data_IF_296275818084
#
_entry.id   IF_296275818084
#
_cell.length_a   1.000
_cell.length_b   1.000
_cell.length_c   1.000
_cell.angle_alpha   90.00
_cell.angle_beta   90.00
_cell.angle_gamma   90.00
#
_symmetry.space_group_name_H-M   'P 1'
#
loop_
_entity.id
_entity.type
_entity.pdbx_description
1 polymer ?
#
# COMPACT_ATOMS: atom_id res chain seq x y z
N UNK A 1 -0.12 -29.14 -44.46
CA UNK A 1 0.89 -30.31 -42.66
C UNK A 1 2.14 -28.56 -42.71
N UNK A 2 1.88 -28.24 -41.61
CA UNK A 2 1.27 -28.51 -40.15
C UNK A 2 1.53 -27.33 -39.70
N UNK A 3 0.30 -27.25 -38.34
CA UNK A 3 0.25 -25.88 -37.70
C UNK A 3 0.67 -26.29 -36.21
N UNK A 4 1.88 -25.92 -35.65
CA UNK A 4 2.28 -26.61 -34.69
C UNK A 4 1.66 -25.58 -33.02
N UNK A 5 0.93 -25.83 -32.64
CA UNK A 5 0.14 -24.89 -31.72
C UNK A 5 0.65 -25.25 -30.05
N UNK A 6 1.42 -24.78 -29.57
CA UNK A 6 2.12 -24.53 -28.35
C UNK A 6 1.18 -24.42 -27.63
N UNK A 7 0.48 -25.85 -26.63
CA UNK A 7 -0.19 -25.94 -25.09
C UNK A 7 0.84 -25.33 -24.44
N UNK A 8 0.62 -24.21 -23.74
CA UNK A 8 1.19 -24.06 -22.35
C UNK A 8 0.06 -24.65 -21.47
N UNK A 9 0.97 -25.53 -20.50
CA UNK A 9 0.91 -26.89 -19.90
C UNK A 9 0.51 -26.08 -18.46
N UNK A 10 -0.80 -25.69 -17.69
CA UNK A 10 -1.26 -25.19 -16.89
C UNK A 10 -1.24 -26.33 -15.82
N UNK A 11 -0.10 -25.96 -14.66
CA UNK A 11 -0.42 -27.22 -13.17
C UNK A 11 -1.73 -27.10 -12.95
N UNK A 12 -2.06 -28.46 -12.69
CA UNK A 12 -2.94 -28.67 -11.97
C UNK A 12 -3.51 -28.62 -10.91
N UNK A 13 -4.23 -28.15 -9.88
CA UNK A 13 -4.44 -28.03 -8.52
C UNK A 13 -3.78 -29.07 -7.43
N UNK A 14 -3.51 -30.25 -7.80
CA UNK A 14 -3.11 -31.52 -6.85
C UNK A 14 -1.51 -31.81 -6.95
N UNK A 15 -0.68 -30.66 -7.03
CA UNK A 15 0.43 -30.58 -7.21
C UNK A 15 1.37 -30.12 -6.05
N UNK A 16 0.75 -29.37 -5.26
CA UNK A 16 0.82 -28.58 -3.88
C UNK A 16 0.64 -29.21 -2.56
N UNK A 17 1.15 -30.47 -2.74
CA UNK A 17 1.00 -30.54 -0.95
C UNK A 17 2.88 -31.02 -0.67
N UNK A 18 2.99 -30.49 0.41
CA UNK A 18 4.51 -30.62 1.02
C UNK A 18 4.15 -31.47 1.98
N UNK A 19 5.05 -32.40 2.61
CA UNK A 19 4.90 -33.47 4.02
C UNK A 19 5.06 -33.21 5.20
N UNK A 20 3.99 -33.52 5.90
CA UNK A 20 4.36 -33.51 7.19
C UNK A 20 4.29 -35.64 7.62
N UNK A 21 5.05 -35.52 8.36
CA UNK A 21 5.01 -36.67 8.69
C UNK A 21 4.15 -37.44 9.59
N UNK A 22 3.07 -38.62 8.99
CA UNK A 22 2.11 -39.32 10.23
C UNK A 22 2.69 -39.99 11.25
N UNK A 23 2.05 -39.49 12.51
CA UNK A 23 2.63 -39.97 13.64
C UNK A 23 0.73 -41.11 13.51
N UNK A 24 1.78 -42.42 13.61
CA UNK A 24 0.61 -43.45 14.07
C UNK A 24 0.64 -43.82 15.97
N UNK A 25 -1.11 -43.72 15.97
CA UNK A 25 -1.20 -44.08 17.06
C UNK A 25 -2.40 -45.75 16.66
N UNK A 26 -1.38 -46.74 17.74
CA UNK A 26 -2.13 -48.02 18.24
C UNK A 26 -3.15 -47.74 18.55
N UNK A 27 -4.10 -48.69 18.23
CA UNK A 27 -5.59 -48.89 19.19
C UNK A 27 -5.61 -50.33 19.64
N UNK A 28 -5.76 -50.16 21.35
CA UNK A 28 -6.23 -51.49 21.79
C UNK A 28 -7.72 -50.79 21.71
N UNK A 29 -8.17 -52.32 21.64
CA UNK A 29 -9.54 -52.58 21.64
C UNK A 29 -10.19 -52.83 23.31
N UNK A 30 -10.88 -52.16 23.81
CA UNK A 30 -11.50 -52.65 25.28
C UNK A 30 -13.07 -52.79 24.79
N UNK A 31 -13.77 -53.44 24.42
CA UNK A 31 -15.64 -53.49 24.23
C UNK A 31 -15.74 -53.74 25.49
N UNK A 32 -16.09 -52.89 26.55
CA UNK A 32 -16.92 -53.58 27.30
C UNK A 32 -17.53 -51.77 27.86
N UNK A 33 -16.89 -50.65 27.15
CA UNK A 33 -17.15 -48.82 27.95
C UNK A 33 -18.43 -48.56 26.88
N UNK A 34 -18.79 -49.10 25.79
CA UNK A 34 -19.11 -48.64 24.78
C UNK A 34 -20.44 -47.85 24.86
N UNK A 35 -21.73 -48.90 25.91
CA UNK A 35 -22.56 -48.47 25.85
C UNK A 35 -23.09 -47.06 27.09
N UNK A 36 -22.28 -46.74 27.76
CA UNK A 36 -21.91 -45.66 29.00
C UNK A 36 -21.80 -44.56 28.11
N UNK A 37 -20.71 -44.73 27.37
CA UNK A 37 -19.90 -43.60 26.42
C UNK A 37 -20.60 -43.05 25.16
N UNK A 38 -21.65 -44.43 24.73
CA UNK A 38 -22.33 -43.61 22.99
C UNK A 38 -23.52 -43.10 24.27
N UNK A 39 -23.76 -43.15 25.27
CA UNK A 39 -25.20 -42.84 25.56
C UNK A 39 -24.92 -40.98 26.19
N UNK A 40 -23.31 -41.17 26.94
CA UNK A 40 -23.18 -39.38 27.29
C UNK A 40 -22.64 -38.55 25.65
N UNK A 41 -22.19 -39.12 25.04
CA UNK A 41 -22.17 -38.61 23.40
C UNK A 41 -23.50 -38.23 22.92
N UNK A 42 -24.42 -39.26 22.98
CA UNK A 42 -25.70 -38.97 22.56
C UNK A 42 -26.78 -37.88 23.12
N UNK A 43 -26.41 -37.75 24.90
CA UNK A 43 -27.16 -36.90 25.61
C UNK A 43 -25.62 -35.49 25.29
N UNK A 44 -25.03 -34.58 24.77
CA UNK A 44 -24.07 -34.37 24.80
C UNK A 44 -24.14 -33.89 23.50
N UNK A 45 -24.69 -34.53 21.98
CA UNK A 45 -25.05 -33.81 21.04
C UNK A 45 -26.69 -33.64 21.31
N UNK A 46 -27.32 -34.21 21.51
CA UNK A 46 -28.27 -33.93 21.97
C UNK A 46 -28.89 -31.97 22.92
N UNK A 47 -27.72 -31.88 23.95
CA UNK A 47 -27.62 -30.98 24.50
C UNK A 47 -27.09 -29.74 23.58
N UNK A 48 -25.81 -30.00 23.23
CA UNK A 48 -25.48 -29.11 22.01
C UNK A 48 -26.30 -28.67 20.64
N UNK A 49 -27.41 -29.59 20.44
CA UNK A 49 -28.31 -29.22 19.67
C UNK A 49 -29.00 -28.47 20.14
N UNK A 50 -29.76 -28.76 21.30
CA UNK A 50 -30.58 -28.26 22.51
C UNK A 50 -29.94 -26.51 22.54
N UNK A 51 -28.71 -26.34 22.90
CA UNK A 51 -28.16 -25.78 23.05
C UNK A 51 -27.78 -24.30 22.30
N UNK A 52 -27.72 -25.34 21.07
CA UNK A 52 -27.55 -24.22 19.52
C UNK A 52 -28.80 -23.38 19.31
N UNK A 53 -30.19 -24.86 19.47
CA UNK A 53 -31.17 -24.42 18.95
C UNK A 53 -31.68 -22.92 20.33
N UNK A 54 -31.48 -22.98 21.35
CA UNK A 54 -31.38 -21.91 22.16
C UNK A 54 -30.50 -20.76 22.46
N UNK A 55 -29.21 -20.78 21.90
CA UNK A 55 -28.32 -20.02 21.61
C UNK A 55 -28.83 -19.01 20.02
N UNK A 56 -29.32 -19.97 18.91
CA UNK A 56 -30.31 -19.30 17.96
C UNK A 56 -31.52 -18.31 18.12
N UNK A 57 -32.57 -18.72 18.82
CA UNK A 57 -33.25 -18.17 19.38
C UNK A 57 -33.10 -16.73 20.21
N UNK A 58 -32.01 -17.24 21.22
CA UNK A 58 -31.33 -15.44 21.84
C UNK A 58 -30.63 -14.77 20.88
N UNK A 59 -30.22 -14.55 19.79
CA UNK A 59 -29.78 -14.47 18.60
C UNK A 59 -30.76 -13.96 17.66
N UNK A 60 -31.70 -14.61 17.19
CA UNK A 60 -32.84 -14.25 16.71
C UNK A 60 -33.96 -13.27 17.71
N UNK A 61 -34.39 -13.39 18.74
CA UNK A 61 -34.64 -12.27 19.95
C UNK A 61 -34.02 -11.26 19.84
N UNK A 62 -32.53 -10.78 20.23
CA UNK A 62 -31.47 -10.03 20.25
C UNK A 62 -31.10 -9.56 18.59
N UNK A 63 -31.83 -9.93 17.47
CA UNK A 63 -31.87 -9.68 16.32
C UNK A 63 -33.13 -8.05 16.11
N UNK A 64 -33.72 -8.27 17.02
CA UNK A 64 -34.75 -6.93 17.55
C UNK A 64 -34.37 -5.36 17.43
N UNK A 65 -33.13 -5.67 17.89
CA UNK A 65 -32.44 -4.09 19.00
C UNK A 65 -31.43 -3.56 17.87
N UNK A 66 -30.47 -4.31 17.18
CA UNK A 66 -29.83 -4.10 16.12
C UNK A 66 -30.22 -3.50 14.84
N UNK A 67 -30.63 -3.10 14.41
CA UNK A 67 -31.56 -2.76 13.30
C UNK A 67 -31.92 -1.73 13.34
N UNK A 68 -31.32 -0.59 14.43
CA UNK A 68 -31.73 0.58 14.70
C UNK A 68 -30.81 1.53 14.85
N UNK A 69 -29.45 1.32 14.50
CA UNK A 69 -28.53 2.61 14.42
C UNK A 69 -27.73 2.91 12.99
N UNK A 70 -28.84 2.00 11.85
CA UNK A 70 -28.30 2.46 10.40
C UNK A 70 -29.29 3.09 10.16
N UNK A 71 -30.34 3.58 11.12
CA UNK A 71 -31.51 4.52 10.35
C UNK A 71 -31.16 5.80 10.92
N UNK A 72 -30.40 6.65 10.67
CA UNK A 72 -30.90 8.05 11.08
C UNK A 72 -29.61 9.56 10.10
N UNK A 73 -29.63 9.07 8.99
CA UNK A 73 -29.45 10.15 7.84
C UNK A 73 -30.19 10.35 7.61
N UNK A 74 -31.93 10.60 7.45
CA UNK A 74 -32.99 11.70 6.36
C UNK A 74 -32.98 12.93 6.36
N UNK A 75 -31.60 13.22 6.71
CA UNK A 75 -31.04 14.59 5.79
C UNK A 75 -30.20 14.81 4.63
N UNK A 76 -29.87 14.04 4.61
CA UNK A 76 -28.87 13.49 3.16
C UNK A 76 -30.10 13.19 2.16
N UNK A 77 -31.22 13.09 1.80
CA UNK A 77 -32.27 13.29 0.48
C UNK A 77 -31.55 14.61 -0.15
N UNK A 78 -30.49 15.63 -0.01
CA UNK A 78 -30.55 16.78 -0.53
C UNK A 78 -30.26 16.47 -1.75
N UNK A 79 -30.44 16.13 -2.79
CA UNK A 79 -30.27 16.27 -4.74
C UNK A 79 -29.08 15.99 -5.15
N UNK A 80 -28.81 13.96 -5.09
CA UNK A 80 -29.04 13.79 -6.22
C UNK A 80 -30.01 13.78 -7.91
N UNK A 81 -29.14 14.95 -8.31
CA UNK A 81 -29.90 15.12 -9.66
C UNK A 81 -29.94 14.02 -10.37
N UNK A 82 -30.84 12.88 -10.24
CA UNK A 82 -30.86 12.13 -11.40
C UNK A 82 -30.71 12.29 -13.01
N UNK A 83 -29.28 12.19 -13.58
CA UNK A 83 -28.53 12.67 -14.89
C UNK A 83 -29.32 11.81 -15.63
N UNK A 84 -29.95 12.88 -16.43
CA UNK A 84 -31.44 12.20 -17.67
C UNK A 84 -29.72 11.95 -19.12
N UNK A 85 -29.82 11.08 -19.58
CA UNK A 85 -29.22 10.54 -20.55
C UNK A 85 -29.46 11.54 -21.46
N UNK A 86 -27.88 12.44 -22.09
CA UNK A 86 -28.36 14.09 -22.44
C UNK A 86 -28.08 15.05 -22.63
N UNK A 87 -28.15 15.54 -21.03
CA UNK A 87 -27.95 16.71 -20.68
C UNK A 87 -26.51 17.01 -20.97
N UNK A 88 -25.89 17.73 -21.51
CA UNK A 88 -24.39 17.88 -21.31
C UNK A 88 -24.21 18.98 -20.58
N UNK A 89 -23.48 18.53 -19.54
CA UNK A 89 -23.00 19.44 -18.65
C UNK A 89 -22.30 20.77 -19.34
N UNK A 90 -22.62 22.00 -18.78
CA UNK A 90 -22.27 23.27 -19.18
C UNK A 90 -20.75 23.23 -18.61
N UNK A 91 -19.63 22.76 -19.57
CA UNK A 91 -18.59 22.25 -19.09
C UNK A 91 -17.56 24.09 -18.52
N UNK A 92 -18.10 24.86 -18.89
CA UNK A 92 -18.02 26.24 -18.65
C UNK A 92 -18.26 26.46 -16.97
N UNK A 93 -19.41 26.31 -17.07
CA UNK A 93 -19.60 26.40 -15.38
C UNK A 93 -18.79 25.53 -14.35
N UNK A 94 -18.62 24.40 -14.50
CA UNK A 94 -17.88 23.63 -13.89
C UNK A 94 -16.31 24.22 -14.21
N UNK A 95 -15.84 24.65 -15.15
CA UNK A 95 -14.67 25.31 -14.89
C UNK A 95 -14.59 26.44 -14.43
N UNK A 96 -15.42 27.11 -14.26
CA UNK A 96 -15.58 28.61 -13.34
C UNK A 96 -15.69 28.14 -12.01
N UNK A 97 -16.76 26.93 -11.74
CA UNK A 97 -16.67 27.10 -10.29
C UNK A 97 -15.36 26.30 -9.97
N UNK A 98 -14.73 25.51 -10.40
CA UNK A 98 -12.99 25.17 -10.20
C UNK A 98 -11.99 25.73 -10.09
N UNK A 99 -12.04 26.85 -10.88
CA UNK A 99 -11.47 28.23 -10.81
C UNK A 99 -11.41 29.19 -10.18
N UNK A 100 -12.89 28.98 -9.10
CA UNK A 100 -13.03 29.95 -8.44
C UNK A 100 -12.50 28.91 -6.81
N UNK A 101 -12.72 27.91 -6.98
CA UNK A 101 -12.35 27.07 -5.98
C UNK A 101 -10.75 27.34 -5.46
N UNK A 102 -9.93 26.97 -6.89
CA UNK A 102 -8.69 27.18 -6.69
C UNK A 102 -8.48 28.57 -6.39
N UNK A 103 -8.87 30.08 -6.98
CA UNK A 103 -8.48 31.02 -6.36
C UNK A 103 -8.67 30.61 -5.25
N UNK A 104 -9.46 30.25 -4.22
CA UNK A 104 -9.86 30.53 -3.12
C UNK A 104 -9.18 29.94 -2.53
N UNK A 105 -8.55 28.79 -2.76
CA UNK A 105 -7.28 27.72 -2.25
C UNK A 105 -6.06 28.72 -2.17
N UNK A 106 -5.69 29.33 -3.19
CA UNK A 106 -4.51 29.80 -3.43
C UNK A 106 -4.24 31.20 -2.78
N UNK A 107 -5.49 32.02 -2.42
CA UNK A 107 -6.03 33.00 -1.26
C UNK A 107 -5.33 32.51 0.23
N UNK A 108 -5.89 31.60 0.53
CA UNK A 108 -5.62 30.88 2.18
C UNK A 108 -4.20 30.15 2.10
N UNK A 109 -3.59 29.58 1.50
CA UNK A 109 -1.93 29.09 1.29
C UNK A 109 -1.34 30.11 0.31
N UNK A 110 -0.40 30.68 0.63
CA UNK A 110 1.02 30.89 -0.59
C UNK A 110 1.34 30.18 -1.13
N UNK A 111 1.22 29.76 -2.36
CA UNK A 111 1.66 28.83 -3.01
C UNK A 111 3.19 28.59 -2.93
N UNK A 112 4.15 28.51 -2.07
CA UNK A 112 5.33 27.80 -1.96
C UNK A 112 5.92 27.97 -3.08
N UNK A 113 5.85 28.64 -4.08
CA UNK A 113 6.81 28.11 -5.18
C UNK A 113 8.08 27.80 -4.97
N UNK A 114 8.93 26.99 -4.74
CA UNK A 114 10.46 27.25 -4.30
C UNK A 114 10.96 27.96 -5.55
N UNK A 115 12.04 28.74 -5.53
CA UNK A 115 12.53 29.30 -6.96
C UNK A 115 12.79 28.29 -7.52
N UNK A 116 12.55 28.30 -9.13
CA UNK A 116 13.21 27.20 -9.81
C UNK A 116 14.70 27.01 -9.45
N UNK A 117 15.05 26.02 -9.23
CA UNK A 117 17.05 25.43 -9.01
C UNK A 117 16.97 26.08 -10.34
N UNK A 118 18.62 26.29 -10.40
CA UNK A 118 19.03 26.96 -11.91
C UNK A 118 19.39 25.04 -12.29
N UNK A 119 19.23 25.50 -13.81
CA UNK A 119 18.80 24.42 -14.77
C UNK A 119 19.47 23.25 -14.98
N UNK A 120 20.60 23.19 -14.41
CA UNK A 120 22.00 22.36 -14.37
C UNK A 120 21.73 21.53 -13.00
N UNK A 121 20.75 21.34 -12.55
CA UNK A 121 20.52 20.75 -11.09
C UNK A 121 19.87 19.19 -10.60
N UNK A 122 19.19 19.43 -12.17
CA UNK A 122 18.34 18.58 -12.13
C UNK A 122 18.32 17.47 -13.22
N UNK A 123 19.41 17.42 -13.64
CA UNK A 123 19.42 16.32 -15.24
C UNK A 123 20.02 15.11 -14.12
N UNK A 124 19.36 13.92 -14.67
CA UNK A 124 19.58 12.71 -13.74
C UNK A 124 21.37 12.30 -14.28
N UNK A 125 21.77 11.96 -13.53
CA UNK A 125 23.21 10.80 -13.80
C UNK A 125 22.78 10.41 -15.01
N UNK A 126 24.24 9.88 -15.56
CA UNK A 126 24.59 9.43 -16.61
C UNK A 126 23.22 7.55 -16.54
N UNK A 127 22.69 7.18 -16.97
CA UNK A 127 22.17 5.98 -17.08
C UNK A 127 22.80 4.90 -17.19
N UNK A 128 24.12 5.12 -17.58
CA UNK A 128 24.87 3.84 -17.32
C UNK A 128 25.09 3.39 -15.65
N UNK A 129 25.71 4.94 -14.84
CA UNK A 129 25.23 4.99 -13.70
C UNK A 129 24.23 4.77 -12.91
N UNK A 130 23.84 3.07 -12.64
CA UNK A 130 22.53 2.66 -12.64
C UNK A 130 22.44 3.04 -11.18
N UNK A 131 23.32 2.62 -10.12
CA UNK A 131 23.14 2.78 -8.63
C UNK A 131 22.75 4.55 -8.44
N UNK A 132 23.55 5.39 -8.92
CA UNK A 132 23.07 6.64 -8.81
C UNK A 132 21.84 7.29 -9.65
N UNK A 133 21.42 6.90 -10.66
CA UNK A 133 20.18 6.83 -11.25
C UNK A 133 19.05 6.51 -10.29
N UNK A 134 18.75 5.26 -10.03
CA UNK A 134 17.79 4.82 -9.03
C UNK A 134 18.04 5.64 -7.41
N UNK A 135 19.25 5.98 -7.00
CA UNK A 135 19.24 7.16 -5.83
C UNK A 135 18.85 8.26 -6.34
N UNK A 136 19.04 8.94 -7.41
CA UNK A 136 18.48 10.27 -8.23
C UNK A 136 16.97 9.88 -7.86
N UNK A 137 16.55 9.19 -8.33
CA UNK A 137 15.15 9.42 -8.72
C UNK A 137 14.32 9.18 -7.40
N UNK A 138 14.99 8.43 -5.88
CA UNK A 138 14.53 8.39 -4.43
C UNK A 138 14.68 9.44 -4.36
N UNK A 139 15.83 10.31 -4.40
CA UNK A 139 16.08 12.02 -3.69
C UNK A 139 15.12 12.36 -4.13
N UNK A 140 14.78 12.51 -5.42
CA UNK A 140 13.93 13.55 -6.05
C UNK A 140 12.72 13.54 -6.09
N UNK A 141 12.23 12.58 -5.53
CA UNK A 141 10.51 12.07 -5.19
C UNK A 141 10.03 12.40 -3.48
N UNK A 142 9.21 13.25 -3.57
CA UNK A 142 8.48 13.98 -2.53
C UNK A 142 7.69 12.22 -2.20
N UNK A 143 6.74 11.87 -3.11
CA UNK A 143 5.42 10.92 -2.42
C UNK A 143 6.24 9.72 -3.50
N UNK A 144 5.85 8.74 -3.53
CA UNK A 144 5.81 7.81 -4.37
C UNK A 144 4.47 6.47 -4.17
N UNK A 145 4.39 5.14 -4.45
CA UNK A 145 3.12 4.50 -4.56
C UNK A 145 3.85 3.52 -3.79
N UNK A 146 3.14 2.98 -2.78
CA UNK A 146 3.29 1.89 -1.76
C UNK A 146 2.46 0.91 -1.65
N UNK A 147 3.13 -0.25 -1.75
CA UNK A 147 2.39 -1.60 -2.08
C UNK A 147 2.60 -2.32 -1.01
N UNK A 148 1.34 -2.81 -0.54
CA UNK A 148 1.11 -4.01 1.28
C UNK A 148 0.40 -5.02 1.08
N UNK A 149 0.34 -5.99 1.73
CA UNK A 149 -0.54 -7.07 1.24
C UNK A 149 -1.56 -6.57 2.31
N UNK A 150 -3.07 -6.75 1.76
CA UNK A 150 -3.87 -6.28 2.75
C UNK A 150 -4.62 -7.12 3.60
N UNK A 151 -4.97 -6.75 4.63
CA UNK A 151 -5.89 -7.85 5.97
C UNK A 151 -6.98 -7.29 5.74
N UNK A 152 -7.16 -6.54 5.42
CA UNK A 152 -8.79 -6.06 5.24
C UNK A 152 -9.56 -6.38 4.45
N UNK A 153 -8.75 -6.64 3.12
CA UNK A 153 -9.40 -7.41 1.60
C UNK A 153 -8.32 -8.88 1.36
N UNK A 154 -7.98 -9.46 2.68
CA UNK A 154 -7.50 -11.07 2.59
C UNK A 154 -7.01 -11.38 1.29
N UNK A 155 -5.50 -10.47 1.79
CA UNK A 155 -4.16 -10.90 0.97
C UNK A 155 -4.10 -10.24 -0.88
N UNK A 156 -5.35 -9.49 -0.86
CA UNK A 156 -4.83 -8.44 -2.36
C UNK A 156 -3.91 -7.68 -2.16
N UNK A 157 -3.21 -7.13 -3.35
CA UNK A 157 -2.31 -6.40 -3.34
C UNK A 157 -2.90 -4.87 -3.32
N UNK A 158 -2.06 -3.99 -2.37
CA UNK A 158 -2.52 -2.68 -2.02
C UNK A 158 -1.88 -1.73 -2.62
N UNK A 159 -1.80 -1.04 -3.60
CA UNK A 159 -1.17 0.53 -3.45
C UNK A 159 -1.55 1.48 -3.12
N UNK A 160 -0.93 2.71 -2.53
CA UNK A 160 -1.36 3.72 -2.01
C UNK A 160 -0.49 5.08 -2.39
N UNK A 161 -1.35 6.06 -2.76
CA UNK A 161 -0.22 7.48 -2.78
C UNK A 161 0.70 7.45 -1.37
N UNK A 162 1.86 7.53 -0.99
CA UNK A 162 2.59 7.85 0.17
C UNK A 162 3.40 9.14 0.40
N UNK A 163 4.02 10.10 1.32
CA UNK A 163 4.75 11.14 0.89
C UNK A 163 5.84 10.09 2.04
N UNK A 164 7.19 10.14 1.61
CA UNK A 164 8.33 9.97 2.01
C UNK A 164 9.72 10.83 1.92
N UNK A 165 10.55 10.90 2.76
CA UNK A 165 11.80 11.59 2.34
C UNK A 165 12.73 10.48 2.35
N UNK A 166 13.89 10.29 1.56
CA UNK A 166 15.34 9.71 1.91
C UNK A 166 16.28 10.72 2.73
N UNK A 167 15.92 11.53 3.47
CA UNK A 167 17.36 12.63 3.18
C UNK A 167 16.68 14.16 3.60
N UNK A 168 17.28 15.58 4.17
CA UNK A 168 17.08 16.98 3.54
C UNK A 168 17.47 16.42 2.41
N UNK A 169 17.34 17.84 2.11
CA UNK A 169 17.34 18.51 0.30
C UNK A 169 18.65 17.85 -0.10
N UNK A 170 19.30 18.31 1.15
CA UNK A 170 21.31 18.02 0.61
C UNK A 170 22.21 16.97 1.33
N UNK A 171 21.14 15.97 2.01
CA UNK A 171 21.53 14.97 2.76
C UNK A 171 20.72 13.91 2.27
N UNK A 172 20.91 12.83 1.15
CA UNK A 172 19.98 11.42 1.51
C UNK A 172 21.28 10.05 1.77
N UNK A 173 20.19 9.48 2.37
CA UNK A 173 20.83 8.55 2.77
C UNK A 173 20.26 7.43 2.01
N UNK A 174 19.51 7.26 1.31
CA UNK A 174 19.09 6.37 0.28
C UNK A 174 17.31 5.50 0.61
N UNK A 175 17.36 5.51 1.91
CA UNK A 175 16.56 5.14 2.99
C UNK A 175 14.99 5.49 2.66
N UNK A 176 14.30 5.02 2.21
CA UNK A 176 12.55 5.63 2.36
C UNK A 176 11.71 5.76 4.01
N UNK A 177 11.74 7.28 4.34
CA UNK A 177 11.18 7.04 5.81
C UNK A 177 9.97 7.63 5.55
N UNK A 178 8.71 7.34 6.20
CA UNK A 178 7.39 7.56 5.89
C UNK A 178 7.14 8.41 7.69
N UNK A 179 6.00 9.19 7.25
CA UNK A 179 5.10 9.36 8.47
C UNK A 179 3.85 9.05 8.23
N UNK A 180 3.17 8.34 9.10
CA UNK A 180 1.98 7.49 8.66
C UNK A 180 0.76 8.17 10.53
N UNK A 181 -0.49 7.70 10.25
CA UNK A 181 -1.27 7.83 11.57
C UNK A 181 -1.06 6.12 11.98
N UNK A 182 -1.77 6.24 13.56
CA UNK A 182 -1.84 4.59 13.76
C UNK A 182 -2.64 3.99 12.95
N UNK A 183 -3.73 4.51 12.34
CA UNK A 183 -5.35 4.08 11.98
C UNK A 183 -5.02 3.75 10.55
N UNK A 184 -3.60 4.34 9.90
CA UNK A 184 -3.29 4.14 8.32
C UNK A 184 -3.67 2.41 8.65
N UNK A 185 -4.42 1.83 6.97
CA UNK A 185 -4.01 1.01 6.34
C UNK A 185 -2.84 -0.18 6.41
N UNK A 186 -1.88 0.53 6.32
CA UNK A 186 -0.55 0.27 6.25
C UNK A 186 -0.24 -0.13 7.18
N UNK A 187 0.09 0.18 8.54
CA UNK A 187 0.40 -0.38 10.18
C UNK A 187 -0.10 -1.48 10.30
N UNK A 188 -1.81 -1.83 10.17
CA UNK A 188 -2.33 -3.01 10.35
C UNK A 188 -1.31 -4.26 9.18
N UNK A 189 -1.46 -3.79 7.59
CA UNK A 189 -0.92 -4.26 6.76
C UNK A 189 0.35 -4.98 7.16
N UNK A 190 1.68 -4.18 7.83
CA UNK A 190 2.78 -4.41 7.81
C UNK A 190 2.97 -5.59 9.43
N UNK A 191 2.03 -5.14 10.66
CA UNK A 191 2.25 -6.65 11.22
C UNK A 191 1.79 -7.66 10.90
N UNK A 192 1.02 -7.44 10.13
CA UNK A 192 0.88 -8.77 9.33
C UNK A 192 1.45 -9.63 8.75
N UNK A 193 2.35 -8.52 7.78
CA UNK A 193 3.10 -8.71 6.27
C UNK A 193 3.78 -7.99 6.23
N UNK A 194 4.99 -7.60 6.83
CA UNK A 194 5.96 -6.44 6.11
C UNK A 194 6.35 -6.56 4.96
N UNK A 195 6.35 -7.24 4.27
CA UNK A 195 6.63 -7.33 2.70
C UNK A 195 5.99 -6.10 1.79
N UNK A 196 6.83 -5.35 1.47
CA UNK A 196 6.46 -3.89 1.07
C UNK A 196 7.25 -3.77 -0.27
N UNK A 197 6.86 -2.90 -1.38
CA UNK A 197 7.14 -1.85 -2.79
C UNK A 197 6.90 -0.85 -2.66
N UNK A 198 7.83 0.15 -2.85
CA UNK A 198 8.08 1.60 -3.45
C UNK A 198 8.30 1.80 -4.93
N UNK A 199 7.09 2.53 -5.35
CA UNK A 199 7.66 2.64 -6.92
C UNK A 199 7.23 4.02 -7.05
N UNK A 200 8.48 4.34 -7.52
CA UNK A 200 8.67 5.97 -8.47
C UNK A 200 8.88 5.82 -9.55
N UNK A 201 8.94 7.53 -10.30
CA UNK A 201 9.02 7.73 -11.65
C UNK A 201 9.45 9.25 -11.74
N UNK A 202 10.36 9.32 -12.81
CA UNK A 202 10.89 10.53 -12.90
C UNK A 202 9.92 11.56 -13.71
N UNK A 203 8.34 10.95 -13.86
CA UNK A 203 7.10 11.27 -14.33
C UNK A 203 6.62 11.94 -13.24
N UNK A 204 7.21 12.04 -12.05
CA UNK A 204 6.57 12.95 -10.58
C UNK A 204 7.16 13.88 -10.74
N UNK A 205 7.73 14.72 -11.49
CA UNK A 205 8.81 15.44 -11.63
C UNK A 205 7.85 16.20 -13.35
N UNK A 206 8.74 17.28 -13.13
CA UNK A 206 8.46 18.17 -15.05
C UNK A 206 9.22 17.04 -16.14
N UNK A 207 9.94 16.49 -15.82
CA UNK A 207 11.36 16.00 -16.29
C UNK A 207 11.22 15.13 -18.00
N UNK A 208 10.21 13.92 -17.14
CA UNK A 208 9.61 13.37 -18.71
C UNK A 208 9.01 13.98 -19.48
N UNK A 209 8.01 15.28 -18.89
CA UNK A 209 7.13 15.76 -20.18
C UNK A 209 7.87 16.89 -20.71
N UNK A 210 8.93 17.17 -20.20
CA UNK A 210 10.04 18.27 -20.70
C UNK A 210 10.34 17.70 -22.01
N UNK A 211 10.79 16.56 -21.77
CA UNK A 211 11.42 15.84 -22.33
C UNK A 211 10.57 14.96 -23.79
N UNK A 212 9.05 15.15 -23.40
CA UNK A 212 8.16 14.25 -24.20
C UNK A 212 8.07 12.86 -24.47
N UNK A 213 8.46 12.08 -23.19
CA UNK A 213 8.56 10.65 -23.10
C UNK A 213 7.52 10.45 -22.10
N UNK A 214 6.55 9.43 -22.78
CA UNK A 214 5.17 8.81 -21.85
C UNK A 214 5.65 8.39 -20.52
N UNK A 215 5.29 8.27 -19.45
CA UNK A 215 5.77 7.51 -17.96
C UNK A 215 6.21 6.13 -18.02
N UNK A 216 6.04 5.91 -19.14
CA UNK A 216 5.94 3.82 -19.65
C UNK A 216 7.16 3.60 -20.10
N UNK A 217 7.73 5.16 -21.09
CA UNK A 217 9.13 5.00 -21.99
C UNK A 217 9.91 4.47 -20.88
N UNK A 218 10.83 3.98 -21.48
CA UNK A 218 11.92 3.38 -20.65
C UNK A 218 13.06 4.46 -20.24
N UNK A 219 12.74 5.79 -21.09
CA UNK A 219 13.89 7.20 -21.18
C UNK A 219 13.12 7.66 -19.82
N UNK A 220 12.09 7.48 -19.96
CA UNK A 220 11.22 7.89 -18.21
C UNK A 220 11.66 7.24 -17.19
N UNK A 221 12.73 7.30 -16.27
CA UNK A 221 12.85 6.07 -15.73
C UNK A 221 12.37 6.12 -14.38
N UNK A 222 12.17 5.11 -13.92
CA UNK A 222 11.16 4.27 -13.08
C UNK A 222 11.78 3.33 -12.24
N UNK A 223 12.03 3.01 -10.78
CA UNK A 223 12.56 2.62 -9.57
C UNK A 223 11.28 1.88 -8.58
N UNK A 224 11.53 0.73 -8.64
CA UNK A 224 10.57 -0.05 -7.39
C UNK A 224 12.14 -0.76 -6.80
N UNK A 225 11.60 0.16 -5.13
CA UNK A 225 12.02 -0.45 -4.14
C UNK A 225 11.61 -1.60 -3.51
N UNK A 226 11.96 -2.46 -3.13
CA UNK A 226 11.54 -4.10 -2.92
C UNK A 226 12.44 -4.22 -1.57
N UNK A 227 11.13 -4.69 -0.58
CA UNK A 227 11.66 -4.86 0.91
C UNK A 227 10.46 -5.05 2.11
N UNK A 228 11.44 -4.71 2.86
CA UNK A 228 10.42 -4.69 4.58
C UNK A 228 10.29 -3.12 4.95
N UNK A 229 8.98 -3.08 5.15
CA UNK A 229 8.37 -1.78 5.74
C UNK A 229 8.48 -2.24 7.66
N UNK A 230 9.01 -1.33 8.30
CA UNK A 230 9.15 -1.34 9.71
C UNK A 230 8.81 0.19 10.43
N UNK A 231 8.61 -0.19 11.48
CA UNK A 231 9.10 0.92 12.81
C UNK A 231 10.45 1.21 12.83
N UNK A 232 10.83 2.91 12.51
CA UNK A 232 12.18 3.23 13.00
C UNK A 232 11.92 3.16 14.65
N UNK A 233 13.27 2.49 14.52
CA UNK A 233 13.89 2.56 16.14
C UNK A 233 14.08 3.89 16.70
N UNK A 234 14.25 3.91 18.09
CA UNK A 234 14.38 5.25 18.84
C UNK A 234 15.77 5.83 18.80
N UNK A 235 16.19 5.43 18.37
CA UNK A 235 18.16 5.56 17.94
C UNK A 235 18.25 6.45 16.35
N UNK A 236 17.04 6.45 15.47
CA UNK A 236 16.78 6.62 14.29
C UNK A 236 15.84 7.79 13.87
N UNK A 237 14.83 7.91 15.07
CA UNK A 237 13.49 8.43 15.08
C UNK A 237 13.51 10.06 14.54
N UNK A 238 14.82 10.73 15.40
CA UNK A 238 15.30 11.85 15.15
C UNK A 238 15.63 12.48 14.05
N UNK A 239 16.34 11.56 13.73
CA UNK A 239 16.96 11.89 11.73
C UNK A 239 15.76 11.63 11.22
N UNK A 240 14.64 10.32 10.61
CA UNK A 240 13.58 10.42 10.23
C UNK A 240 13.11 11.92 10.59
N UNK A 241 12.22 12.06 11.30
CA UNK A 241 11.34 12.92 11.78
C UNK A 241 11.93 14.32 10.96
N UNK A 242 13.46 14.20 11.00
CA UNK A 242 14.23 15.98 10.63
C UNK A 242 13.79 15.33 8.89
N UNK A 243 14.02 14.61 8.26
CA UNK A 243 14.49 14.30 7.30
C UNK A 243 13.11 14.44 6.45
N UNK A 244 12.05 13.92 7.08
CA UNK A 244 10.29 13.96 6.45
C UNK A 244 10.12 15.34 6.71
N UNK A 245 10.19 15.98 7.89
CA UNK A 245 9.64 17.28 7.48
C UNK A 245 10.51 18.68 7.26
N UNK A 246 11.71 18.08 7.12
CA UNK A 246 12.68 19.06 5.89
C UNK A 246 11.73 19.08 4.49
N UNK A 247 11.70 18.26 4.16
CA UNK A 247 10.40 18.05 2.48
C UNK A 247 9.47 18.37 2.57
N UNK A 248 8.75 17.62 3.95
CA UNK A 248 7.08 18.07 4.16
C UNK A 248 7.05 18.65 5.21
N UNK A 249 7.25 19.90 5.58
CA UNK A 249 7.28 21.00 6.50
C UNK A 249 5.82 21.02 7.45
N UNK A 250 4.60 21.60 6.14
CA UNK A 250 3.47 20.77 6.92
C UNK A 250 3.07 20.19 7.66
N UNK A 251 3.76 18.67 7.61
CA UNK A 251 3.20 17.41 8.37
C UNK A 251 3.57 18.04 9.89
N UNK A 252 4.11 18.77 10.44
CA UNK A 252 4.47 19.24 11.92
C UNK A 252 3.56 20.12 12.17
N UNK A 253 2.64 20.51 11.49
CA UNK A 253 0.96 21.16 11.81
C UNK A 253 0.08 19.84 11.63
N UNK A 254 0.29 18.66 11.42
CA UNK A 254 -0.92 17.35 11.49
C UNK A 254 -1.36 17.45 13.12
N UNK A 255 -2.61 17.02 12.94
CA UNK A 255 -3.13 16.57 14.63
C UNK A 255 -2.60 15.97 15.57
N UNK A 256 -2.23 16.42 16.85
CA UNK A 256 -1.25 15.28 17.53
C UNK A 256 -2.03 14.35 18.18
N UNK A 257 -3.19 14.46 18.35
CA UNK A 257 -3.98 13.19 18.79
C UNK A 257 -4.26 11.81 17.78
N UNK A 258 -3.42 12.11 16.69
CA UNK A 258 -3.94 10.71 15.31
C UNK A 258 -2.66 10.13 15.93
N UNK A 259 -1.53 9.82 17.00
CA UNK A 259 -0.64 8.62 17.29
C UNK A 259 0.33 8.54 15.73
N UNK A 260 0.91 9.54 15.63
CA UNK A 260 1.76 9.52 14.67
C UNK A 260 2.95 8.81 14.38
N UNK A 261 2.91 7.50 13.40
CA UNK A 261 4.07 6.33 13.40
C UNK A 261 5.38 6.67 12.31
N UNK A 262 6.71 6.48 12.73
CA UNK A 262 7.36 6.57 11.99
C UNK A 262 7.98 5.63 11.27
N UNK A 263 8.14 5.39 9.73
CA UNK A 263 8.62 3.67 9.61
C UNK A 263 9.68 4.21 8.30
N UNK A 264 9.95 3.09 8.24
CA UNK A 264 11.37 3.19 6.85
C UNK A 264 10.95 1.74 6.37
N UNK A 265 11.10 2.06 5.05
CA UNK A 265 11.72 0.57 3.93
C UNK A 265 13.21 0.11 4.07
N UNK A 266 13.25 -1.28 4.79
CA UNK A 266 14.27 -1.88 4.38
C UNK A 266 14.57 -2.50 3.48
N UNK A 267 15.19 -1.91 2.43
CA UNK A 267 15.47 -2.75 0.84
C UNK A 267 15.88 -3.81 0.78
N UNK A 268 15.60 -4.79 0.41
CA UNK A 268 16.16 -6.17 -0.21
C UNK A 268 16.46 -5.80 -1.78
N UNK A 269 16.32 -5.23 -2.38
CA UNK A 269 16.24 -5.09 -3.98
C UNK A 269 15.84 -3.88 -4.27
N UNK A 270 16.50 -3.58 -5.36
CA UNK A 270 16.30 -2.81 -6.42
C UNK A 270 16.02 -3.08 -8.11
N UNK A 271 14.42 -2.35 -8.03
CA UNK A 271 14.70 -2.92 -9.88
C UNK A 271 14.39 -1.31 -10.63
N UNK A 272 15.17 -1.38 -11.43
CA UNK A 272 15.39 0.03 -12.31
C UNK A 272 15.06 -0.45 -13.77
N UNK A 273 14.31 0.84 -14.26
CA UNK A 273 14.16 0.67 -15.69
C UNK A 273 14.45 1.90 -15.90
N UNK A 274 15.74 2.28 -16.74
CA UNK A 274 16.25 3.54 -17.17
C UNK A 274 16.86 3.64 -18.74
N UNK A 275 16.54 2.65 -19.33
CA UNK A 275 16.99 2.37 -20.74
C UNK A 275 15.72 1.69 -21.56
N UNK A 276 16.44 1.38 -22.86
CA UNK A 276 15.36 0.16 -23.35
C UNK A 276 16.30 -0.89 -23.00
N UNK A 277 15.70 -2.25 -23.13
CA UNK A 277 16.55 -3.66 -23.20
C UNK A 277 16.20 -4.49 -22.16
N UNK A 278 14.80 -3.65 -20.92
CA UNK A 278 14.21 -4.80 -19.95
C UNK A 278 14.61 -3.73 -18.52
N UNK A 279 14.60 -4.20 -17.59
CA UNK A 279 14.98 -4.00 -15.68
C UNK A 279 16.45 -4.90 -15.48
N UNK A 280 17.18 -3.95 -15.10
CA UNK A 280 18.43 -4.15 -14.01
C UNK A 280 17.62 -4.41 -12.32
N UNK A 281 18.07 -5.30 -11.55
CA UNK A 281 18.60 -5.77 -10.63
C UNK A 281 19.75 -4.79 -10.48
N UNK A 282 19.47 -3.75 -9.74
CA UNK A 282 20.79 -3.29 -9.14
C UNK A 282 21.32 -3.59 -7.62
N UNK A 283 22.50 -3.95 -7.21
CA UNK A 283 23.33 -4.69 -6.20
C UNK A 283 22.59 -3.55 -5.29
N UNK A 284 21.95 -3.67 -4.26
CA UNK A 284 21.49 -3.44 -2.64
C UNK A 284 23.18 -2.01 -2.47
N UNK A 285 24.34 -3.26 -1.97
CA UNK A 285 25.07 -2.39 -1.82
C UNK A 285 25.70 -1.69 -2.75
N UNK A 286 25.76 -1.45 -3.67
CA UNK A 286 26.37 -0.14 -4.92
C UNK A 286 24.87 0.80 -4.77
N UNK A 287 23.54 0.89 -4.41
CA UNK A 287 22.53 1.78 -4.32
C UNK A 287 23.04 2.59 -3.11
N UNK A 288 23.36 2.04 -1.64
CA UNK A 288 23.62 2.28 -0.63
C UNK A 288 25.01 3.05 -0.74
N UNK A 289 26.02 2.94 -1.79
CA UNK A 289 27.18 3.52 -2.60
C UNK A 289 27.70 4.32 -2.49
N UNK A 290 26.58 4.98 -3.86
CA UNK A 290 26.05 5.83 -4.64
C UNK A 290 25.73 7.01 -4.23
N UNK A 291 26.99 7.77 -3.80
CA UNK A 291 26.61 9.62 -3.69
C UNK A 291 26.15 10.05 -4.89
N UNK A 292 25.11 10.96 -4.23
CA UNK A 292 24.53 12.29 -4.90
C UNK A 292 24.98 13.54 -5.19
#
# INVERSE_FOLDING_TARGET
MGTSEDKVKLLSKDQIEAPFPDVEVEDENTEEDSNHIWRFVCYALAYMVVVGVFLSAITFQNSSTDEQSFSRDAGYKARVRQIRPGERFDDRLMHDMRMREEHRHAKMFPMFKPPPLPESSYDPPSRFEKAKTARYIVHNSDWGSISTISVSMVGVPFGMAISFSDGTVTNSTGVPYFYVAKFDPIVKNIEANNLSTLALSEAQSDYCKVHKWDPEDPLCSRVTLIGKLVHVGPEEEKFALNAIFARHPVMKTWPKDHGWQTLKLVITDVWLVDFYGGATMVPVKDYFKAEL
#
